data_IF_684190071057
#
_entry.id   IF_684190071057
#
_cell.length_a   1.000
_cell.length_b   1.000
_cell.length_c   1.000
_cell.angle_alpha   90.00
_cell.angle_beta   90.00
_cell.angle_gamma   90.00
#
_symmetry.space_group_name_H-M   'P 1'
#
loop_
_entity.id
_entity.type
_entity.pdbx_description
1 polymer ?
#
# COMPACT_ATOMS: atom_id res chain seq x y z
N UNK A 1 -17.01 -56.11 -0.77
CA UNK A 1 -18.44 -56.12 0.16
C UNK A 1 -18.46 -55.64 1.54
N UNK A 2 -19.08 -54.59 1.56
CA UNK A 2 -20.50 -54.35 1.88
C UNK A 2 -20.92 -54.11 3.02
N UNK A 3 -21.53 -53.94 4.09
CA UNK A 3 -22.05 -52.42 4.10
C UNK A 3 -22.57 -51.88 5.80
N UNK A 4 -22.58 -50.98 5.71
CA UNK A 4 -23.69 -49.84 6.22
C UNK A 4 -24.37 -50.51 7.73
N UNK A 5 -24.36 -49.36 8.64
CA UNK A 5 -25.11 -49.22 8.98
C UNK A 5 -25.45 -47.32 9.70
N UNK A 6 -26.79 -46.95 9.00
CA UNK A 6 -27.40 -45.85 9.19
C UNK A 6 -27.18 -45.62 10.71
N UNK A 7 -27.25 -44.19 11.09
CA UNK A 7 -28.20 -43.97 12.00
C UNK A 7 -28.72 -42.06 12.29
N UNK A 8 -29.98 -41.94 11.89
CA UNK A 8 -30.86 -40.92 12.66
C UNK A 8 -30.25 -39.52 12.25
N UNK A 9 -30.98 -38.58 11.88
CA UNK A 9 -30.88 -37.26 11.30
C UNK A 9 -31.84 -37.18 12.36
N UNK A 10 -31.89 -35.90 13.61
CA UNK A 10 -33.03 -35.40 13.95
C UNK A 10 -33.35 -33.54 13.43
N UNK A 11 -34.26 -33.89 13.12
CA UNK A 11 -35.02 -32.23 12.55
C UNK A 11 -34.69 -31.26 13.20
N UNK A 12 -33.85 -30.15 13.13
CA UNK A 12 -33.91 -28.77 13.54
C UNK A 12 -33.83 -27.84 12.61
N UNK A 13 -34.76 -26.43 13.05
CA UNK A 13 -34.90 -25.60 11.49
C UNK A 13 -33.15 -25.17 11.23
N UNK A 14 -32.79 -24.61 10.16
CA UNK A 14 -31.61 -24.65 9.38
C UNK A 14 -30.65 -23.54 9.97
N UNK A 15 -29.81 -23.22 10.33
CA UNK A 15 -28.91 -22.57 11.53
C UNK A 15 -28.70 -21.73 10.33
N UNK A 16 -28.86 -20.35 10.38
CA UNK A 16 -28.53 -19.27 9.66
C UNK A 16 -27.12 -19.14 10.03
N UNK A 17 -26.29 -18.32 8.89
CA UNK A 17 -25.23 -18.32 8.38
C UNK A 17 -24.99 -17.01 9.50
N UNK A 18 -23.83 -17.45 10.69
CA UNK A 18 -22.92 -16.48 11.63
C UNK A 18 -23.17 -15.28 10.67
N UNK A 19 -23.92 -14.16 11.42
CA UNK A 19 -24.13 -13.05 11.13
C UNK A 19 -22.64 -11.99 11.39
N UNK A 20 -21.94 -12.05 10.51
CA UNK A 20 -20.86 -11.14 11.21
C UNK A 20 -21.44 -9.79 11.30
N UNK A 21 -20.78 -9.02 12.11
CA UNK A 21 -21.57 -7.67 12.50
C UNK A 21 -21.52 -6.53 11.39
N UNK A 22 -22.10 -5.85 11.24
CA UNK A 22 -22.36 -4.79 10.27
C UNK A 22 -23.15 -4.52 9.05
N UNK A 23 -24.39 -5.67 8.82
CA UNK A 23 -24.70 -5.39 7.33
C UNK A 23 -25.57 -3.90 7.71
N UNK A 24 -26.53 -3.29 8.54
CA UNK A 24 -27.59 -3.11 8.89
C UNK A 24 -27.99 -1.37 9.04
N UNK A 25 -26.09 -1.28 9.41
CA UNK A 25 -25.91 0.07 10.44
C UNK A 25 -24.90 1.36 9.47
N UNK A 26 -25.65 1.76 8.90
CA UNK A 26 -24.66 3.25 7.87
C UNK A 26 -24.84 4.17 8.80
N UNK A 27 -23.63 4.19 9.66
CA UNK A 27 -22.99 5.00 10.08
C UNK A 27 -22.39 5.92 10.30
N UNK A 28 -22.54 7.38 10.02
CA UNK A 28 -22.12 8.87 9.30
C UNK A 28 -20.57 9.00 9.60
N UNK A 29 -20.09 8.47 10.74
CA UNK A 29 -18.66 8.57 11.09
C UNK A 29 -18.20 7.21 11.57
N UNK A 30 -18.79 6.23 10.54
CA UNK A 30 -17.43 5.05 10.28
C UNK A 30 -16.65 5.02 8.64
N UNK A 31 -15.68 5.19 9.02
CA UNK A 31 -14.16 5.95 8.43
C UNK A 31 -13.91 7.43 8.37
N UNK A 32 -14.67 8.05 9.06
CA UNK A 32 -14.08 9.40 9.69
C UNK A 32 -12.71 9.31 10.38
N UNK A 33 -11.72 8.82 10.21
CA UNK A 33 -10.31 8.35 10.51
C UNK A 33 -10.52 9.55 11.43
N UNK A 34 -10.26 9.27 13.11
CA UNK A 34 -9.86 9.32 14.39
C UNK A 34 -8.87 9.55 14.17
N UNK A 35 -7.36 10.24 14.53
CA UNK A 35 -6.14 10.41 14.94
C UNK A 35 -5.91 8.60 15.98
N UNK A 36 -6.83 7.79 16.28
CA UNK A 36 -6.37 6.82 16.97
C UNK A 36 -7.00 5.53 15.74
N UNK A 37 -7.44 5.71 14.47
CA UNK A 37 -7.69 4.75 13.41
C UNK A 37 -6.35 4.17 12.78
N UNK A 38 -6.55 3.04 13.32
CA UNK A 38 -5.50 2.10 13.07
C UNK A 38 -4.74 2.30 11.07
N UNK A 39 -5.91 2.28 10.11
CA UNK A 39 -5.82 3.23 8.96
C UNK A 39 -5.31 4.86 8.97
N UNK A 40 -5.34 5.28 9.60
CA UNK A 40 -4.68 7.02 10.12
C UNK A 40 -3.38 6.91 10.22
N UNK A 41 -2.90 5.69 11.21
CA UNK A 41 -1.91 5.79 12.37
C UNK A 41 -0.68 5.00 11.06
N UNK A 42 -1.32 3.53 9.66
CA UNK A 42 -0.45 3.29 9.04
C UNK A 42 -0.66 3.93 7.71
N UNK A 43 -0.39 5.14 7.95
CA UNK A 43 0.27 6.59 6.73
C UNK A 43 1.40 6.81 7.28
N UNK A 44 2.51 5.52 7.13
CA UNK A 44 3.85 4.98 7.54
C UNK A 44 4.25 4.98 5.73
N UNK A 45 5.35 5.74 5.79
CA UNK A 45 5.85 5.76 4.42
C UNK A 45 6.10 4.24 4.06
N UNK A 46 5.22 3.36 3.14
CA UNK A 46 5.79 2.31 2.87
C UNK A 46 7.28 1.80 2.66
N UNK A 47 7.91 1.31 3.44
CA UNK A 47 9.78 1.44 2.84
C UNK A 47 9.83 0.80 1.35
N UNK A 48 10.71 1.34 0.74
CA UNK A 48 11.40 1.18 -0.84
C UNK A 48 11.60 -0.31 -0.82
N UNK A 49 11.45 -1.12 -1.95
CA UNK A 49 11.37 -2.81 -2.32
C UNK A 49 12.98 -2.66 -2.42
N UNK A 50 13.53 -1.82 -3.07
CA UNK A 50 14.97 -1.92 -3.12
C UNK A 50 15.69 -0.34 -2.99
N UNK A 51 17.05 -0.67 -2.29
CA UNK A 51 17.73 0.86 -2.39
C UNK A 51 18.09 1.25 -3.62
N UNK A 52 18.36 2.34 -4.48
CA UNK A 52 18.40 2.85 -5.24
C UNK A 52 19.92 2.86 -6.06
N UNK A 53 20.75 2.24 -5.22
CA UNK A 53 22.17 1.66 -5.02
C UNK A 53 21.82 0.17 -6.28
N UNK A 54 21.47 -0.81 -5.74
CA UNK A 54 20.54 -2.15 -6.02
C UNK A 54 20.21 -1.79 -7.37
N UNK A 55 19.45 -0.57 -8.14
CA UNK A 55 18.95 -0.74 -9.26
C UNK A 55 19.99 0.21 -9.78
N UNK A 56 20.95 0.65 -9.49
CA UNK A 56 21.76 1.15 -10.34
C UNK A 56 22.90 0.53 -11.02
N UNK A 57 23.07 -0.79 -9.84
CA UNK A 57 23.69 -1.58 -10.23
C UNK A 57 22.84 -2.81 -11.49
N UNK A 58 21.71 -2.48 -11.74
CA UNK A 58 21.61 -3.52 -12.80
C UNK A 58 21.59 -2.55 -13.89
N UNK A 59 20.00 -2.87 -15.39
CA UNK A 59 19.79 -2.23 -15.96
C UNK A 59 19.10 -1.01 -15.79
N UNK A 60 19.29 0.01 -15.81
CA UNK A 60 18.08 1.41 -15.05
C UNK A 60 18.27 2.42 -16.51
N UNK A 61 16.91 3.46 -16.18
CA UNK A 61 17.28 4.79 -16.75
C UNK A 61 17.35 5.82 -15.57
N UNK A 62 17.96 7.00 -16.06
CA UNK A 62 17.59 7.75 -14.55
C UNK A 62 16.74 9.08 -15.22
N UNK A 63 15.69 9.41 -14.42
CA UNK A 63 15.02 10.34 -14.45
C UNK A 63 15.13 11.14 -13.74
N UNK A 64 15.08 12.76 -14.05
CA UNK A 64 15.61 13.90 -13.59
C UNK A 64 14.48 14.98 -13.79
N UNK A 65 14.29 15.60 -12.99
CA UNK A 65 13.56 16.98 -12.76
C UNK A 65 13.86 18.17 -11.73
N UNK A 66 12.98 18.88 -11.47
CA UNK A 66 12.52 19.73 -10.67
C UNK A 66 11.66 19.80 -9.60
N UNK A 67 11.48 19.48 -8.60
CA UNK A 67 10.05 20.38 -7.52
C UNK A 67 10.35 21.56 -7.18
N UNK A 68 8.96 22.09 -7.36
CA UNK A 68 9.14 23.60 -6.84
C UNK A 68 8.11 23.40 -6.05
N UNK A 69 7.81 24.63 -5.04
CA UNK A 69 6.74 24.87 -3.78
C UNK A 69 7.80 24.74 -2.94
N UNK A 70 6.83 24.78 -1.63
CA UNK A 70 7.44 24.47 -0.12
C UNK A 70 7.34 23.34 0.27
N UNK A 71 8.22 22.90 1.41
CA UNK A 71 8.08 21.67 2.13
C UNK A 71 9.63 22.29 3.09
N UNK A 72 8.62 22.15 4.12
CA UNK A 72 9.39 22.47 5.31
C UNK A 72 9.94 21.37 5.96
N UNK A 73 10.06 20.19 5.75
CA UNK A 73 10.38 18.71 5.88
C UNK A 73 11.03 18.23 4.65
N UNK A 74 11.52 16.93 4.94
CA UNK A 74 12.26 15.87 4.28
C UNK A 74 10.93 15.87 3.41
N UNK A 75 11.52 15.99 1.67
CA UNK A 75 10.67 15.49 0.30
C UNK A 75 11.40 14.38 0.12
N UNK A 76 9.83 13.03 -0.10
CA UNK A 76 10.61 11.79 -0.16
C UNK A 76 9.88 11.75 -1.81
N UNK A 77 10.94 10.81 -2.54
CA UNK A 77 10.50 10.51 -4.39
C UNK A 77 10.13 9.49 -4.15
N UNK A 78 8.78 8.77 -4.71
CA UNK A 78 8.85 7.06 -4.51
C UNK A 78 8.86 7.27 -6.20
N UNK A 79 9.54 5.98 -6.47
CA UNK A 79 9.26 5.08 -7.74
C UNK A 79 8.13 3.99 -7.52
N UNK A 80 7.02 4.45 -8.16
CA UNK A 80 6.12 3.22 -7.70
C UNK A 80 5.71 2.25 -9.68
N UNK A 81 5.51 1.04 -9.20
CA UNK A 81 5.58 0.58 -10.71
C UNK A 81 3.62 0.40 -10.52
N UNK A 82 3.37 0.63 -11.69
CA UNK A 82 1.84 0.70 -12.55
C UNK A 82 1.93 -0.47 -12.87
N UNK A 83 0.83 -0.85 -11.62
CA UNK A 83 0.14 -2.14 -11.71
C UNK A 83 -0.20 -2.71 -12.55
N UNK A 84 -0.73 -3.32 -13.67
CA UNK A 84 -1.68 -3.55 -14.73
C UNK A 84 -2.80 -4.47 -13.67
N UNK A 85 -2.34 -5.09 -12.77
CA UNK A 85 -3.63 -6.02 -11.96
C UNK A 85 -3.29 -5.31 -10.59
N UNK A 86 -4.98 -5.17 -9.75
CA UNK A 86 -4.24 -4.92 -8.83
C UNK A 86 -3.86 -5.99 -7.71
N UNK A 87 -3.20 -5.93 -6.51
CA UNK A 87 -2.89 -6.56 -5.78
C UNK A 87 -3.45 -8.02 -5.56
N UNK A 88 -3.56 -8.72 -5.19
CA UNK A 88 -4.31 -10.22 -4.78
C UNK A 88 -5.27 -9.82 -4.09
N UNK A 89 -6.33 -10.64 -3.29
CA UNK A 89 -7.47 -9.81 -1.98
C UNK A 89 -6.69 -10.47 -0.86
N UNK A 90 -6.33 -9.93 0.07
CA UNK A 90 -5.69 -9.83 1.19
C UNK A 90 -4.00 -9.76 1.18
N UNK A 91 -3.63 -9.44 0.30
CA UNK A 91 -2.06 -9.32 0.18
C UNK A 91 -2.08 -7.48 0.13
N UNK A 92 -0.99 -7.11 1.05
CA UNK A 92 -0.29 -5.75 1.24
C UNK A 92 -0.13 -5.22 -0.26
N UNK A 93 -0.49 -3.88 -0.47
CA UNK A 93 0.03 -3.49 -1.96
C UNK A 93 1.68 -3.42 -1.72
N UNK A 94 2.53 -3.56 -2.76
CA UNK A 94 3.68 -3.49 -2.53
C UNK A 94 3.83 -1.95 -2.73
N UNK A 95 5.26 -1.79 -1.47
CA UNK A 95 5.50 -0.39 -1.16
C UNK A 95 6.39 0.28 -2.97
N UNK A 96 6.86 1.32 -2.54
CA UNK A 96 7.57 1.84 -3.68
C UNK A 96 8.65 0.85 -4.16
N UNK A 97 8.88 0.65 -5.68
CA UNK A 97 10.48 0.22 -5.91
C UNK A 97 11.23 0.86 -5.56
N UNK A 98 11.56 2.10 -5.20
CA UNK A 98 12.42 2.82 -4.73
C UNK A 98 12.26 4.04 -4.26
N UNK A 99 12.91 5.10 -3.88
CA UNK A 99 12.61 6.34 -3.32
C UNK A 99 14.23 7.21 -3.42
N UNK A 100 13.84 8.08 -3.33
CA UNK A 100 15.12 9.03 -3.05
C UNK A 100 14.44 10.42 -2.30
N UNK A 101 15.32 10.95 -1.27
CA UNK A 101 15.25 12.04 -0.43
C UNK A 101 15.91 13.67 -0.90
N UNK A 102 14.79 14.63 -0.93
CA UNK A 102 15.80 15.94 -0.58
C UNK A 102 15.21 16.69 0.28
N UNK A 103 16.45 17.75 0.62
CA UNK A 103 16.63 17.90 2.26
C UNK A 103 15.35 19.03 1.75
N UNK A 104 15.01 19.83 0.62
CA UNK A 104 13.82 20.39 0.44
C UNK A 104 13.79 20.45 -1.29
N UNK A 105 12.78 21.11 -1.66
CA UNK A 105 12.70 21.09 -3.35
C UNK A 105 13.26 21.76 -4.32
N UNK A 106 13.68 21.31 -5.01
CA UNK A 106 14.59 21.42 -5.78
C UNK A 106 14.67 19.97 -7.00
N UNK A 107 15.51 20.38 -7.40
CA UNK A 107 16.51 19.29 -8.99
C UNK A 107 16.51 17.75 -8.14
N UNK A 108 16.18 17.10 -9.03
CA UNK A 108 16.22 15.24 -8.20
C UNK A 108 16.58 15.21 -9.58
N UNK A 109 17.41 13.42 -8.59
CA UNK A 109 17.85 12.57 -9.85
C UNK A 109 17.55 10.96 -9.38
N UNK A 110 16.58 10.62 -10.22
CA UNK A 110 16.38 9.16 -9.67
C UNK A 110 16.41 8.16 -10.74
N UNK A 111 17.16 6.85 -10.29
CA UNK A 111 16.76 5.35 -10.48
C UNK A 111 16.04 5.04 -11.06
N UNK A 112 15.57 4.09 -12.07
CA UNK A 112 14.29 3.35 -12.04
C UNK A 112 14.11 2.63 -13.05
N UNK A 113 14.40 1.03 -13.01
CA UNK A 113 14.45 -0.52 -13.55
C UNK A 113 13.89 0.08 -15.01
N UNK A 114 14.75 -0.84 -16.01
CA UNK A 114 14.11 -0.98 -17.26
C UNK A 114 13.08 -1.84 -17.19
N UNK A 115 12.13 -1.28 -18.57
CA UNK A 115 11.33 -2.60 -18.52
C UNK A 115 9.86 -2.50 -17.74
N UNK A 116 9.82 -1.80 -16.85
CA UNK A 116 8.86 -1.49 -16.09
C UNK A 116 8.42 0.07 -16.26
N UNK A 117 6.62 -0.09 -16.41
CA UNK A 117 5.72 1.30 -16.42
C UNK A 117 6.34 1.65 -14.73
N UNK A 118 6.61 3.10 -14.84
CA UNK A 118 6.49 4.08 -13.59
C UNK A 118 6.29 5.32 -13.54
N UNK A 119 5.34 5.21 -12.08
CA UNK A 119 4.71 6.72 -12.22
C UNK A 119 5.72 7.33 -10.74
N UNK A 120 5.83 8.73 -10.41
CA UNK A 120 7.10 9.21 -9.55
C UNK A 120 6.00 10.09 -8.81
N UNK A 121 5.89 9.60 -7.41
CA UNK A 121 4.98 10.56 -6.32
C UNK A 121 6.03 10.93 -5.47
N UNK A 122 5.82 13.03 -5.31
CA UNK A 122 6.80 13.30 -4.46
C UNK A 122 5.93 13.47 -2.78
N UNK A 123 6.32 13.14 -1.42
CA UNK A 123 5.74 13.17 -0.76
C UNK A 123 6.32 14.06 0.36
N UNK A 124 6.18 14.90 0.79
CA UNK A 124 6.57 15.97 1.62
C UNK A 124 6.16 15.50 2.84
N UNK A 125 6.99 15.43 3.88
CA UNK A 125 6.94 14.62 5.64
C UNK A 125 6.74 16.04 6.25
N UNK A 126 5.79 16.60 6.38
CA UNK A 126 5.70 17.79 7.21
C UNK A 126 6.00 17.35 9.11
N UNK A 127 5.64 16.28 8.90
CA UNK A 127 5.50 15.75 10.54
C UNK A 127 6.57 15.60 11.06
N UNK A 128 7.89 15.02 10.16
CA UNK A 128 9.70 15.40 10.34
C UNK A 128 9.51 13.61 10.98
N UNK A 129 8.72 12.36 11.44
CA UNK A 129 8.59 11.40 11.51
C UNK A 129 9.91 10.50 11.16
N UNK A 130 10.54 10.93 10.17
CA UNK A 130 11.73 10.08 9.21
C UNK A 130 12.24 9.09 10.01
#
# INVERSE_FOLDING_TARGET
MGESTASGNPTGPPVPPAEGPHADEFDPNAGKGTENDPMAQDLRIVPPQQEQAAIKNGAHYTVKGTISGDCEGTLRIDVLEDLKEPPAPGSAPPGPLAATTLSKPGAYSVAVPKGKTIMLSAVCDSNKDG
#
